data_IF_942898614681
#
_entry.id   IF_942898614681
#
_cell.length_a   1.000
_cell.length_b   1.000
_cell.length_c   1.000
_cell.angle_alpha   90.00
_cell.angle_beta   90.00
_cell.angle_gamma   90.00
#
_symmetry.space_group_name_H-M   'P 1'
#
loop_
_entity.id
_entity.type
_entity.pdbx_description
1 polymer ?
#
# COMPACT_ATOMS: atom_id res chain seq x y z
N UNK A 1 -29.89 66.69 -47.08
CA UNK A 1 -29.56 66.47 -45.97
C UNK A 1 -29.09 64.80 -45.58
N UNK A 2 -28.66 64.34 -45.33
CA UNK A 2 -28.42 62.69 -45.38
C UNK A 2 -27.96 62.44 -44.32
N UNK A 3 -28.93 61.81 -43.13
CA UNK A 3 -28.38 61.33 -41.99
C UNK A 3 -27.78 60.06 -42.46
N UNK A 4 -26.72 59.48 -41.52
CA UNK A 4 -25.96 58.64 -41.48
C UNK A 4 -26.35 57.89 -40.31
N UNK A 5 -27.17 56.88 -40.13
CA UNK A 5 -27.39 55.79 -38.86
C UNK A 5 -26.06 55.23 -38.84
N UNK A 6 -25.28 55.31 -37.42
CA UNK A 6 -24.43 53.85 -37.14
C UNK A 6 -24.58 52.98 -36.24
N UNK A 7 -24.57 52.29 -36.50
CA UNK A 7 -25.04 50.95 -35.74
C UNK A 7 -23.93 50.16 -35.03
N UNK A 8 -24.13 50.27 -34.16
CA UNK A 8 -22.95 49.91 -32.96
C UNK A 8 -23.57 48.48 -32.85
N UNK A 9 -21.91 47.26 -33.02
CA UNK A 9 -22.17 45.93 -32.34
C UNK A 9 -21.23 45.73 -31.46
N UNK A 10 -22.22 45.27 -30.70
CA UNK A 10 -21.63 44.91 -29.41
C UNK A 10 -21.51 43.49 -29.38
N UNK A 11 -20.20 43.29 -29.61
CA UNK A 11 -19.93 41.86 -29.14
C UNK A 11 -19.70 41.52 -27.64
N UNK A 12 -20.83 40.86 -27.34
CA UNK A 12 -20.64 39.64 -26.13
C UNK A 12 -19.90 38.56 -26.07
N UNK A 13 -18.64 39.08 -25.66
CA UNK A 13 -17.80 37.65 -24.86
C UNK A 13 -18.16 36.71 -24.56
N UNK A 14 -18.67 35.86 -24.45
CA UNK A 14 -19.14 34.20 -23.61
C UNK A 14 -18.00 34.23 -22.87
N UNK A 15 -16.88 34.43 -21.61
CA UNK A 15 -16.41 33.16 -20.95
C UNK A 15 -16.96 32.32 -20.30
N UNK A 16 -16.60 31.44 -21.46
CA UNK A 16 -16.31 29.42 -20.42
C UNK A 16 -15.51 29.34 -19.59
N UNK A 17 -16.03 29.52 -18.20
CA UNK A 17 -15.11 28.99 -17.47
C UNK A 17 -15.40 28.00 -17.32
N UNK A 18 -13.97 26.99 -17.86
CA UNK A 18 -13.89 25.63 -17.47
C UNK A 18 -13.71 25.10 -15.95
N UNK A 19 -14.73 24.40 -15.01
CA UNK A 19 -14.39 24.19 -13.64
C UNK A 19 -13.90 23.00 -14.22
N UNK A 20 -12.62 22.59 -14.05
CA UNK A 20 -11.92 21.80 -13.57
C UNK A 20 -11.99 20.78 -12.34
N UNK A 21 -13.06 20.09 -12.51
CA UNK A 21 -13.68 18.84 -11.13
C UNK A 21 -12.09 18.35 -10.68
N UNK A 22 -11.62 19.31 -9.81
CA UNK A 22 -11.31 18.13 -8.85
C UNK A 22 -11.29 17.13 -8.24
N UNK A 23 -10.47 15.63 -8.68
CA UNK A 23 -11.29 14.64 -8.20
C UNK A 23 -10.54 14.65 -6.35
N UNK A 24 -11.81 15.11 -5.69
CA UNK A 24 -11.45 15.25 -4.49
C UNK A 24 -11.40 13.46 -4.09
N UNK A 25 -9.72 13.27 -3.78
CA UNK A 25 -9.55 11.99 -3.15
C UNK A 25 -10.33 11.85 -2.05
N UNK A 26 -11.04 10.22 -1.72
CA UNK A 26 -12.02 10.37 -1.06
C UNK A 26 -11.62 9.80 0.51
N UNK A 27 -12.14 10.42 1.67
CA UNK A 27 -11.70 9.35 2.70
C UNK A 27 -12.78 8.22 2.32
N UNK A 28 -12.34 7.17 3.34
CA UNK A 28 -12.97 5.48 3.10
C UNK A 28 -12.42 4.95 4.39
N UNK A 29 -13.69 3.91 4.76
CA UNK A 29 -13.23 3.28 5.80
C UNK A 29 -12.95 2.12 5.51
N UNK A 30 -11.81 1.10 5.88
CA UNK A 30 -11.36 -0.11 5.77
C UNK A 30 -10.48 -0.80 6.81
N UNK A 31 -9.95 -1.91 6.54
CA UNK A 31 -9.06 -2.17 7.28
C UNK A 31 -7.76 -2.62 6.85
N UNK A 32 -6.69 -2.68 7.47
CA UNK A 32 -5.50 -2.67 6.99
C UNK A 32 -5.13 -4.11 6.74
N UNK A 33 -4.91 -4.65 4.90
CA UNK A 33 -4.62 -5.67 4.57
C UNK A 33 -4.04 -6.64 5.01
N UNK A 34 -2.52 -5.84 5.56
CA UNK A 34 -1.54 -6.68 5.99
C UNK A 34 -0.79 -6.23 7.24
N UNK A 35 0.00 -7.37 8.04
CA UNK A 35 1.13 -6.35 8.59
C UNK A 35 2.18 -5.34 8.12
N UNK A 36 1.84 -4.10 9.29
CA UNK A 36 2.58 -3.11 9.10
C UNK A 36 3.60 -2.65 9.82
N UNK A 37 4.53 -1.95 10.33
CA UNK A 37 5.37 -1.64 10.47
C UNK A 37 5.05 -0.39 11.15
N UNK A 38 5.33 0.53 12.62
CA UNK A 38 4.66 1.43 12.70
C UNK A 38 5.96 2.24 13.65
N UNK A 39 6.81 3.36 13.27
CA UNK A 39 7.19 4.04 14.25
C UNK A 39 6.67 5.52 14.86
N UNK A 40 5.98 5.43 15.78
CA UNK A 40 5.68 6.88 16.00
C UNK A 40 4.05 6.76 15.23
N UNK A 41 4.05 7.91 14.85
CA UNK A 41 2.52 7.93 13.33
C UNK A 41 3.32 7.48 12.43
N UNK A 42 4.04 6.90 11.83
CA UNK A 42 4.49 6.74 10.85
C UNK A 42 4.87 5.50 10.15
N UNK A 43 4.11 4.70 9.25
CA UNK A 43 4.13 3.60 8.56
C UNK A 43 4.94 4.01 7.09
N UNK A 44 6.26 3.54 7.01
CA UNK A 44 6.99 3.43 5.16
C UNK A 44 6.28 1.75 4.92
N UNK A 45 5.94 2.03 3.34
CA UNK A 45 5.78 1.57 2.45
C UNK A 45 6.85 0.65 2.55
N UNK A 46 7.75 0.32 2.40
CA UNK A 46 9.07 -0.19 2.98
C UNK A 46 8.80 -1.63 3.93
N UNK A 47 7.84 -1.20 5.05
CA UNK A 47 7.52 -1.69 5.97
C UNK A 47 9.23 -2.71 6.64
N UNK A 48 9.95 -1.78 6.83
CA UNK A 48 11.13 -2.31 7.80
C UNK A 48 10.73 -3.16 8.86
N UNK A 49 11.39 -4.31 9.21
CA UNK A 49 11.19 -5.73 10.64
C UNK A 49 12.45 -4.54 11.00
N UNK A 50 12.67 -3.27 11.43
CA UNK A 50 14.18 -2.67 12.45
C UNK A 50 13.55 -2.77 13.83
N UNK A 51 14.63 -3.33 14.86
CA UNK A 51 14.03 -3.04 16.44
C UNK A 51 13.47 -1.76 16.60
N UNK A 52 12.25 -2.23 18.04
CA UNK A 52 11.99 -1.06 17.82
C UNK A 52 10.38 -0.51 17.68
N UNK A 53 10.22 -1.43 16.40
CA UNK A 53 9.14 -0.79 15.64
C UNK A 53 7.90 -1.66 16.17
N UNK A 54 6.86 -1.09 16.29
CA UNK A 54 5.26 -1.74 16.82
C UNK A 54 5.12 -2.52 15.48
N UNK A 55 4.43 -3.59 15.56
CA UNK A 55 3.17 -4.24 14.52
C UNK A 55 2.08 -3.94 14.85
N UNK A 56 1.40 -3.40 13.69
CA UNK A 56 0.25 -3.10 13.41
C UNK A 56 -0.54 -4.21 12.89
N UNK A 57 -1.67 -5.28 13.31
CA UNK A 57 -1.43 -6.47 12.56
C UNK A 57 -2.58 -6.25 11.22
N UNK A 58 -2.91 -7.04 10.60
CA UNK A 58 -4.17 -6.93 9.26
C UNK A 58 -5.05 -7.44 9.91
N UNK A 59 -5.76 -6.06 9.31
CA UNK A 59 -7.54 -6.70 9.52
C UNK A 59 -7.64 -5.60 11.08
N UNK A 60 -6.57 -4.34 11.26
CA UNK A 60 -6.73 -3.31 12.40
C UNK A 60 -7.73 -2.31 11.14
N UNK A 61 -8.87 -2.13 12.20
CA UNK A 61 -10.01 -0.96 11.39
C UNK A 61 -8.80 0.38 11.40
N UNK A 62 -9.14 0.35 9.99
CA UNK A 62 -8.17 1.84 9.77
C UNK A 62 -9.52 2.56 8.74
N UNK A 63 -9.15 3.85 8.89
CA UNK A 63 -9.62 5.13 8.17
C UNK A 63 -8.78 5.96 7.36
N UNK A 64 -8.97 5.99 6.38
CA UNK A 64 -8.50 7.06 5.24
C UNK A 64 -8.49 8.24 5.35
N UNK A 65 -8.08 9.21 6.29
CA UNK A 65 -9.03 10.66 6.18
C UNK A 65 -8.29 11.64 5.67
N UNK A 66 -7.30 11.14 4.41
CA UNK A 66 -6.59 12.43 3.66
C UNK A 66 -5.63 12.28 2.47
N UNK A 67 -4.74 12.80 1.87
CA UNK A 67 -4.11 12.56 1.18
C UNK A 67 -2.98 13.77 1.60
N UNK A 68 -1.52 13.27 1.66
CA UNK A 68 -0.47 14.59 1.57
C UNK A 68 0.35 14.31 0.35
N UNK A 69 1.60 15.09 0.21
CA UNK A 69 2.69 14.86 -0.32
C UNK A 69 3.59 13.91 -0.21
N UNK A 70 3.25 12.46 -1.00
CA UNK A 70 3.57 11.03 -0.50
C UNK A 70 3.44 10.16 0.26
N UNK A 71 1.44 10.71 0.55
CA UNK A 71 1.59 9.77 2.12
C UNK A 71 0.15 9.93 2.11
N UNK A 72 -0.26 8.73 2.58
CA UNK A 72 -2.31 8.78 3.17
C UNK A 72 -1.88 8.81 4.35
N UNK A 73 -2.92 9.51 4.41
CA UNK A 73 -3.35 10.51 5.81
C UNK A 73 -4.30 8.92 6.42
N UNK A 74 -3.74 8.69 7.65
CA UNK A 74 -4.94 7.37 8.38
C UNK A 74 -5.48 7.83 9.57
N UNK A 75 -6.64 7.18 10.62
CA UNK A 75 -6.80 7.25 11.93
C UNK A 75 -6.96 5.36 11.91
N UNK A 76 -5.86 4.79 12.61
CA UNK A 76 -6.03 3.38 12.93
C UNK A 76 -5.77 3.58 14.53
N UNK A 77 -6.97 2.83 14.97
CA UNK A 77 -7.69 2.09 16.50
C UNK A 77 -7.39 3.71 17.10
N UNK A 78 -8.29 5.51 16.52
CA UNK A 78 -8.36 6.03 17.00
C UNK A 78 -7.13 6.89 17.13
N UNK A 79 -5.74 6.27 16.54
CA UNK A 79 -4.82 7.10 16.44
C UNK A 79 -4.96 7.89 14.81
N UNK A 80 -3.82 9.29 14.62
CA UNK A 80 -4.00 9.58 13.61
C UNK A 80 -2.14 9.38 13.25
N UNK A 81 -2.08 8.30 12.07
CA UNK A 81 -0.59 8.14 11.59
C UNK A 81 -0.80 8.36 9.71
N UNK A 82 0.25 8.19 9.36
CA UNK A 82 0.50 8.22 8.08
C UNK A 82 0.94 6.66 7.69
N UNK A 83 0.91 6.45 5.94
CA UNK A 83 1.08 5.55 5.16
C UNK A 83 2.20 6.12 4.21
N UNK A 84 3.26 6.30 4.41
CA UNK A 84 4.34 7.02 3.17
C UNK A 84 4.43 5.89 2.20
N UNK A 85 4.46 6.69 0.77
CA UNK A 85 4.67 6.14 -0.34
C UNK A 85 6.08 6.44 -0.87
N UNK A 86 7.31 5.92 -0.21
CA UNK A 86 8.60 6.25 -0.22
C UNK A 86 9.21 5.77 -1.16
N UNK A 87 8.91 4.54 -1.11
CA UNK A 87 9.87 3.56 -2.44
C UNK A 87 8.84 3.28 -3.95
N UNK A 88 7.19 3.43 -3.63
CA UNK A 88 6.42 3.28 -4.81
C UNK A 88 5.59 4.58 -5.55
N UNK A 89 6.31 5.02 -5.39
CA UNK A 89 5.71 6.80 -6.84
C UNK A 89 5.01 6.66 -7.19
N UNK A 90 5.34 5.52 -8.46
CA UNK A 90 5.08 5.30 -9.82
C UNK A 90 3.45 5.40 -9.77
N UNK A 91 2.82 4.60 -8.26
CA UNK A 91 1.52 4.23 -8.33
C UNK A 91 0.78 5.91 -7.64
N UNK A 92 -0.18 6.15 -7.83
CA UNK A 92 -1.30 7.52 -7.77
C UNK A 92 -1.50 7.18 -6.12
N UNK A 93 -1.52 8.01 -5.17
CA UNK A 93 -1.56 7.91 -3.96
C UNK A 93 -3.33 6.99 -3.61
N UNK A 94 -3.84 7.32 -4.56
CA UNK A 94 -5.29 6.76 -4.41
C UNK A 94 -5.38 5.35 -4.73
N UNK A 95 -4.51 4.82 -5.40
CA UNK A 95 -3.92 3.01 -5.66
C UNK A 95 -3.01 2.95 -5.01
N UNK A 96 -2.39 3.71 -4.18
CA UNK A 96 -1.18 3.03 -3.15
C UNK A 96 -2.34 2.77 -1.74
N UNK A 97 -3.41 3.95 -1.30
CA UNK A 97 -4.21 3.49 -0.63
C UNK A 97 -5.04 2.16 -0.67
N UNK A 98 -5.84 1.94 -1.71
CA UNK A 98 -6.11 1.08 -2.04
C UNK A 98 -5.17 -0.56 -1.64
N UNK A 99 -4.64 -0.20 -1.75
CA UNK A 99 -3.53 -1.33 -1.14
C UNK A 99 -3.48 -1.95 0.16
N UNK A 100 -3.42 -0.66 1.03
CA UNK A 100 -3.04 -0.91 2.42
C UNK A 100 -4.40 -1.01 3.08
N UNK A 101 -5.12 -0.31 2.35
CA UNK A 101 -6.71 0.12 3.18
C UNK A 101 -7.74 -0.57 2.14
N UNK A 102 -8.04 -1.58 2.40
CA UNK A 102 -8.96 -2.90 2.15
C UNK A 102 -10.61 -2.73 2.58
N UNK A 103 -11.39 -2.52 1.92
CA UNK A 103 -12.92 -2.64 2.38
C UNK A 103 -13.51 -4.06 3.24
N UNK A 104 -12.74 -4.98 2.75
CA UNK A 104 -13.38 -6.15 3.31
C UNK A 104 -12.20 -6.36 4.72
N UNK A 105 -12.84 -6.97 6.09
CA UNK A 105 -11.94 -7.37 6.86
C UNK A 105 -11.05 -9.15 6.00
N UNK A 106 -9.59 -8.44 5.91
CA UNK A 106 -8.88 -9.74 5.45
C UNK A 106 -8.69 -11.00 6.61
N UNK A 107 -9.18 -10.84 7.77
CA UNK A 107 -8.91 -12.10 8.81
C UNK A 107 -10.24 -13.11 8.10
N UNK A 108 -11.47 -12.71 7.62
CA UNK A 108 -12.33 -13.68 6.80
C UNK A 108 -11.24 -14.78 6.37
N UNK A 109 -10.94 -13.82 5.33
CA UNK A 109 -9.66 -14.91 4.29
C UNK A 109 -8.97 -15.71 5.47
N UNK A 110 -7.86 -14.69 6.08
CA UNK A 110 -7.14 -15.41 6.72
C UNK A 110 -7.68 -16.94 7.57
N UNK A 111 -8.95 -16.82 8.28
CA UNK A 111 -9.09 -17.84 8.86
C UNK A 111 -9.85 -19.31 7.76
N UNK A 112 -9.72 -18.83 6.80
CA UNK A 112 -9.79 -19.80 5.73
C UNK A 112 -8.20 -21.03 5.63
N UNK A 113 -7.21 -20.58 5.44
CA UNK A 113 -5.97 -20.86 5.66
C UNK A 113 -5.53 -21.80 6.65
N UNK A 114 -5.06 -23.27 6.05
CA UNK A 114 -4.39 -23.95 7.03
C UNK A 114 -3.47 -23.52 8.33
N UNK A 115 -3.34 -23.78 8.80
CA UNK A 115 -3.24 -23.45 10.52
C UNK A 115 -1.71 -23.37 10.35
N UNK A 116 -0.88 -23.81 10.09
CA UNK A 116 0.60 -23.25 9.28
C UNK A 116 1.15 -22.12 9.00
N UNK A 117 0.05 -21.89 7.50
CA UNK A 117 -0.15 -21.05 6.51
C UNK A 117 -0.64 -19.52 7.70
N UNK A 118 -1.55 -19.79 8.81
CA UNK A 118 -2.24 -18.66 9.44
C UNK A 118 -0.93 -18.21 10.42
N UNK A 119 -0.98 -19.03 10.99
CA UNK A 119 0.02 -18.97 12.13
C UNK A 119 1.20 -17.99 11.14
N UNK A 120 2.12 -18.27 10.77
CA UNK A 120 3.09 -17.86 9.52
C UNK A 120 2.70 -16.24 9.31
N UNK A 121 1.76 -16.22 9.01
CA UNK A 121 1.16 -14.34 7.94
C UNK A 121 0.70 -13.81 9.82
N UNK A 122 0.62 -14.37 11.14
CA UNK A 122 0.31 -13.46 12.17
C UNK A 122 1.50 -13.40 12.69
N UNK A 123 2.47 -14.53 12.50
CA UNK A 123 3.77 -13.67 12.94
C UNK A 123 4.66 -12.73 12.15
N UNK A 124 4.09 -12.36 11.04
CA UNK A 124 4.68 -11.84 9.93
C UNK A 124 5.55 -12.31 9.33
N UNK A 125 5.66 -13.74 9.01
CA UNK A 125 6.85 -14.58 8.30
C UNK A 125 6.39 -14.99 7.23
N UNK A 126 7.20 -15.61 6.21
CA UNK A 126 6.85 -16.62 5.00
C UNK A 126 7.32 -17.70 4.84
N UNK A 127 6.52 -18.80 4.62
CA UNK A 127 6.45 -19.73 4.71
C UNK A 127 6.73 -20.31 3.41
N UNK A 128 6.86 -21.56 3.17
CA UNK A 128 7.05 -22.55 1.97
C UNK A 128 5.81 -23.01 1.56
N UNK A 129 5.11 -22.82 0.63
CA UNK A 129 3.90 -23.02 -0.53
C UNK A 129 3.01 -21.78 -0.43
N UNK A 130 3.25 -20.61 0.70
CA UNK A 130 1.64 -19.51 0.80
C UNK A 130 2.01 -19.34 -0.76
N UNK A 131 0.54 -18.91 -0.81
CA UNK A 131 0.66 -17.97 -2.26
C UNK A 131 1.02 -16.27 -2.07
N UNK A 132 1.27 -15.93 -3.10
CA UNK A 132 1.09 -14.30 -3.52
C UNK A 132 0.90 -13.52 -2.79
N UNK A 133 -0.70 -13.84 -2.42
CA UNK A 133 -1.78 -12.91 -1.63
C UNK A 133 -1.08 -13.38 0.00
N UNK A 134 -0.94 -14.94 0.08
CA UNK A 134 -1.05 -15.13 1.55
C UNK A 134 0.95 -14.38 2.25
N UNK A 135 1.77 -14.01 1.05
CA UNK A 135 3.08 -13.38 1.43
C UNK A 135 2.42 -11.87 1.84
N UNK A 136 1.30 -11.24 1.04
CA UNK A 136 1.41 -9.65 0.82
C UNK A 136 1.13 -9.70 2.12
N UNK A 137 -0.11 -10.54 2.87
CA UNK A 137 -1.06 -10.54 4.17
C UNK A 137 0.32 -10.49 5.00
N UNK A 138 1.11 -11.42 5.09
CA UNK A 138 2.30 -11.39 6.04
C UNK A 138 2.86 -10.32 6.32
N UNK A 139 3.75 -10.08 4.78
CA UNK A 139 4.81 -8.91 5.35
C UNK A 139 4.73 -7.62 4.76
N UNK A 140 3.24 -7.40 4.41
CA UNK A 140 3.03 -6.37 3.09
C UNK A 140 3.58 -6.56 1.77
N UNK A 141 2.90 -5.44 1.14
CA UNK A 141 3.41 -5.20 -0.46
C UNK A 141 4.77 -4.73 -0.63
N UNK A 142 5.46 -5.33 -1.26
CA UNK A 142 6.87 -4.98 -1.66
C UNK A 142 7.17 -3.62 -2.75
N UNK A 143 8.37 -3.23 -2.30
CA UNK A 143 8.26 -1.66 -2.64
C UNK A 143 8.14 -1.74 -4.51
N UNK A 144 7.10 -0.67 -5.23
CA UNK A 144 6.81 -1.23 -6.60
C UNK A 144 7.95 -0.38 -7.84
N UNK A 145 9.02 0.45 -6.90
CA UNK A 145 10.25 0.57 -7.79
C UNK A 145 10.97 -0.39 -8.02
N UNK A 146 11.03 -1.76 -7.09
CA UNK A 146 12.26 -2.77 -7.30
C UNK A 146 11.28 -4.15 -7.72
N UNK A 147 9.78 -3.97 -7.13
CA UNK A 147 9.01 -4.65 -7.71
C UNK A 147 7.54 -4.36 -8.95
N UNK A 148 8.15 -3.94 -10.07
CA UNK A 148 6.94 -3.23 -11.09
C UNK A 148 5.86 -4.19 -11.32
N UNK A 149 6.09 -5.72 -11.25
CA UNK A 149 4.91 -6.49 -11.54
C UNK A 149 5.22 -7.68 -10.58
N UNK A 150 3.81 -8.07 -9.54
CA UNK A 150 3.69 -8.94 -8.70
C UNK A 150 3.64 -10.27 -9.14
N UNK A 151 3.56 -10.56 -10.57
CA UNK A 151 3.40 -11.74 -11.41
C UNK A 151 4.91 -12.33 -11.11
N UNK A 152 5.81 -11.38 -10.93
CA UNK A 152 7.59 -11.72 -11.18
C UNK A 152 7.85 -13.06 -10.17
N UNK A 153 8.20 -13.89 -10.54
CA UNK A 153 8.86 -14.92 -10.05
C UNK A 153 9.45 -14.56 -8.51
N UNK A 154 10.55 -13.55 -8.43
CA UNK A 154 11.39 -12.97 -7.09
C UNK A 154 10.24 -11.83 -6.62
N UNK A 155 10.05 -11.89 -5.36
CA UNK A 155 10.18 -10.23 -5.05
C UNK A 155 10.77 -10.10 -4.22
N UNK A 156 11.15 -8.86 -4.17
CA UNK A 156 12.41 -8.19 -3.01
C UNK A 156 12.20 -7.15 -2.14
N UNK A 157 12.50 -7.71 -0.93
CA UNK A 157 11.75 -6.77 0.42
C UNK A 157 13.17 -6.65 1.00
N UNK A 158 13.01 -5.32 1.95
CA UNK A 158 14.21 -4.84 2.88
C UNK A 158 14.13 -5.07 4.29
N UNK A 159 14.48 -5.43 4.74
CA UNK A 159 14.34 -5.74 6.74
C UNK A 159 14.76 -4.79 7.22
N UNK A 160 15.85 -3.97 6.92
CA UNK A 160 16.38 -2.26 6.84
C UNK A 160 16.87 -1.70 5.86
N UNK A 161 17.64 -0.34 5.60
CA UNK A 161 18.28 0.39 4.83
C UNK A 161 19.41 -0.32 4.40
N UNK A 162 20.03 -1.72 4.59
CA UNK A 162 21.15 -2.58 4.55
C UNK A 162 21.05 -3.78 4.28
N UNK A 163 19.28 -3.96 4.78
CA UNK A 163 19.76 -5.59 4.54
C UNK A 163 18.25 -6.23 3.81
N UNK A 164 18.56 -7.06 2.85
CA UNK A 164 17.13 -7.39 2.00
C UNK A 164 17.00 -9.12 2.17
N UNK A 165 15.76 -9.55 1.96
CA UNK A 165 16.04 -10.76 1.14
C UNK A 165 14.42 -10.96 0.16
N UNK A 166 14.47 -11.87 -0.62
CA UNK A 166 14.05 -12.51 -1.91
C UNK A 166 13.50 -13.66 -1.27
N UNK A 167 11.66 -12.99 -1.72
CA UNK A 167 10.49 -14.25 -1.71
C UNK A 167 11.01 -15.09 -3.42
N UNK A 168 11.00 -15.92 -3.50
CA UNK A 168 11.46 -17.08 -4.36
C UNK A 168 9.54 -17.39 -4.79
N UNK A 169 9.32 -17.73 -6.07
CA UNK A 169 7.86 -18.25 -6.12
C UNK A 169 8.57 -19.53 -7.20
N UNK A 170 7.52 -20.22 -7.18
CA UNK A 170 7.27 -21.75 -8.17
C UNK A 170 6.65 -20.90 -9.44
N UNK A 171 6.59 -21.92 -10.54
CA UNK A 171 5.54 -21.69 -11.59
C UNK A 171 3.94 -21.54 -11.49
N UNK A 172 3.60 -22.12 -10.71
CA UNK A 172 2.17 -22.26 -9.45
C UNK A 172 2.05 -21.28 -8.62
N UNK A 173 2.95 -20.07 -8.52
CA UNK A 173 2.89 -18.87 -7.69
C UNK A 173 3.38 -18.93 -6.18
N UNK A 174 3.65 -20.38 -5.64
CA UNK A 174 3.70 -20.58 -4.34
C UNK A 174 5.14 -19.93 -3.80
N UNK A 175 5.33 -19.79 -2.63
CA UNK A 175 6.55 -19.63 -2.19
C UNK A 175 7.56 -21.02 -2.08
N UNK A 176 8.69 -20.71 -2.88
CA UNK A 176 9.69 -22.20 -3.32
C UNK A 176 10.92 -21.55 -1.77
N UNK A 177 10.67 -20.93 -1.72
CA UNK A 177 11.93 -20.46 -0.63
C UNK A 177 12.09 -19.14 -0.44
N UNK A 178 12.90 -18.28 0.78
CA UNK A 178 13.22 -17.31 0.54
C UNK A 178 14.94 -17.10 0.82
N UNK A 179 15.52 -16.43 0.07
CA UNK A 179 16.75 -16.14 -0.17
C UNK A 179 17.38 -14.82 0.54
N UNK A 180 18.25 -15.15 1.21
CA UNK A 180 18.85 -14.18 2.55
C UNK A 180 20.01 -14.30 3.01
N UNK A 181 20.15 -13.38 4.08
CA UNK A 181 21.34 -14.11 4.47
C UNK A 181 21.63 -14.49 6.01
N UNK A 182 21.79 -15.52 6.15
CA UNK A 182 21.36 -16.51 7.63
C UNK A 182 20.87 -15.81 8.49
N UNK A 183 21.34 -14.79 8.99
CA UNK A 183 20.31 -13.93 9.88
C UNK A 183 19.20 -13.26 9.99
N UNK A 184 19.13 -13.09 8.54
CA UNK A 184 17.45 -12.62 8.11
C UNK A 184 17.30 -13.18 7.70
N UNK A 185 17.55 -14.49 7.16
CA UNK A 185 16.49 -15.25 6.93
C UNK A 185 15.53 -16.11 8.30
N UNK A 186 16.34 -16.46 9.31
CA UNK A 186 16.00 -16.49 10.54
C UNK A 186 14.59 -15.64 11.33
N UNK A 187 14.52 -14.33 10.39
CA UNK A 187 14.05 -13.32 11.07
C UNK A 187 12.46 -13.24 10.35
N UNK A 188 12.39 -13.38 9.09
CA UNK A 188 11.22 -13.82 8.36
C UNK A 188 10.89 -15.01 7.50
N UNK A 189 11.15 -16.30 7.71
CA UNK A 189 11.45 -17.35 7.73
C UNK A 189 10.53 -18.23 8.30
N UNK A 190 9.55 -18.89 8.20
CA UNK A 190 8.88 -20.05 9.16
C UNK A 190 9.08 -21.57 8.86
N UNK A 191 9.80 -22.28 9.44
CA UNK A 191 10.13 -24.16 8.66
C UNK A 191 8.67 -24.66 8.70
#
# INVERSE_FOLDING_TARGET
MKTRALIALLFAAAAATTASSAFAQSAFDGFLCCNMRTTGDWISDSNYNDSGQRVVPLGTPTKVTGYGRYRVLVTIDGKRQAIGNDYSRDISLENFAKRYVVTEDPRAKLATYPAKQRDAIQAGLVSRGMTRDQVLMSVGYPIASENPRLEAPTWRYWISSFSEFQVAFDDAGRVKDVVADPTVKRLVWAE
#
